data_IF_821993666406
#
_entry.id   IF_821993666406
#
_cell.length_a   1.000
_cell.length_b   1.000
_cell.length_c   1.000
_cell.angle_alpha   90.00
_cell.angle_beta   90.00
_cell.angle_gamma   90.00
#
_symmetry.space_group_name_H-M   'P 1'
#
loop_
_entity.id
_entity.type
_entity.pdbx_description
1 polymer ?
#
# COMPACT_ATOMS: atom_id res chain seq x y z
N UNK A 1 -21.36 0.14 -13.79
CA UNK A 1 -21.53 -1.63 -13.30
C UNK A 1 -21.49 -1.50 -11.80
N UNK A 2 -22.39 -2.19 -11.20
CA UNK A 2 -22.99 -2.12 -10.00
C UNK A 2 -22.18 -2.53 -8.85
N UNK A 3 -22.16 -2.19 -7.91
CA UNK A 3 -21.40 -3.01 -6.83
C UNK A 3 -22.39 -3.32 -6.23
N UNK A 4 -23.25 -4.79 -6.53
CA UNK A 4 -23.90 -5.83 -5.84
C UNK A 4 -22.75 -6.15 -4.41
N UNK A 5 -23.36 -6.10 -3.33
CA UNK A 5 -22.54 -6.61 -2.33
C UNK A 5 -21.77 -7.95 -3.01
N UNK A 6 -20.64 -8.48 -2.55
CA UNK A 6 -20.54 -9.52 -2.89
C UNK A 6 -19.73 -10.07 -1.73
N UNK A 7 -20.25 -11.29 -1.52
CA UNK A 7 -19.24 -12.05 -0.26
C UNK A 7 -18.29 -12.30 -0.12
N UNK A 8 -17.02 -12.19 0.10
CA UNK A 8 -15.73 -12.59 0.18
C UNK A 8 -15.58 -13.93 -0.89
N UNK A 9 -15.46 -13.81 -2.19
CA UNK A 9 -15.00 -14.77 -3.32
C UNK A 9 -14.23 -15.78 -2.47
N UNK A 10 -15.05 -17.20 -3.22
CA UNK A 10 -13.82 -18.09 -2.86
C UNK A 10 -12.66 -18.00 -3.48
N UNK A 11 -11.53 -18.83 -3.02
CA UNK A 11 -10.25 -18.16 -3.94
C UNK A 11 -10.36 -19.33 -5.26
N UNK A 12 -9.87 -18.46 -6.59
CA UNK A 12 -9.49 -19.13 -7.67
C UNK A 12 -9.32 -20.24 -7.40
N UNK A 13 -9.83 -21.69 -7.75
CA UNK A 13 -9.12 -23.20 -7.90
C UNK A 13 -7.52 -23.13 -8.33
N UNK A 14 -7.17 -22.62 -9.35
CA UNK A 14 -5.80 -22.55 -9.82
C UNK A 14 -4.87 -21.93 -8.63
N UNK A 15 -5.00 -20.70 -8.72
CA UNK A 15 -4.69 -19.67 -7.14
C UNK A 15 -4.54 -20.76 -5.97
N UNK A 16 -5.67 -21.29 -5.20
CA UNK A 16 -5.53 -21.92 -4.19
C UNK A 16 -4.73 -23.34 -3.87
N UNK A 17 -4.78 -24.11 -5.98
CA UNK A 17 -4.08 -25.00 -5.54
C UNK A 17 -2.35 -24.75 -5.38
N UNK A 18 -2.12 -23.87 -6.20
CA UNK A 18 -0.75 -22.95 -6.38
C UNK A 18 0.05 -22.75 -4.93
N UNK A 19 -1.10 -21.94 -4.19
CA UNK A 19 -0.76 -21.52 -2.78
C UNK A 19 -0.66 -22.42 -1.76
N UNK A 20 -1.85 -23.70 -1.75
CA UNK A 20 -1.06 -24.82 -0.81
C UNK A 20 -0.23 -25.66 -1.49
N UNK A 21 0.32 -25.44 -2.67
CA UNK A 21 1.05 -26.54 -2.95
C UNK A 21 2.60 -25.50 -2.62
N UNK A 22 2.71 -24.23 -2.67
CA UNK A 22 4.03 -23.74 -2.44
C UNK A 22 3.92 -23.60 -1.25
N UNK A 23 3.05 -23.74 -0.27
CA UNK A 23 3.28 -23.42 1.30
C UNK A 23 3.19 -24.64 2.36
N UNK A 24 3.23 -25.76 1.21
CA UNK A 24 3.19 -27.16 2.09
C UNK A 24 4.25 -27.11 2.78
N UNK A 25 4.42 -27.80 4.11
CA UNK A 25 5.62 -28.12 5.21
C UNK A 25 6.74 -26.29 5.56
N UNK A 26 5.70 -25.63 5.47
CA UNK A 26 6.63 -24.28 5.31
C UNK A 26 5.66 -23.36 6.23
N UNK A 27 6.18 -22.43 6.74
CA UNK A 27 5.34 -21.21 7.84
C UNK A 27 3.81 -20.75 6.50
N UNK A 28 2.77 -20.65 7.25
CA UNK A 28 1.82 -20.23 6.70
C UNK A 28 2.40 -18.43 6.38
N UNK A 29 2.19 -18.18 5.31
CA UNK A 29 2.22 -16.71 4.78
C UNK A 29 0.71 -16.01 5.35
N UNK A 30 0.90 -14.51 6.03
CA UNK A 30 -0.02 -14.01 6.92
C UNK A 30 -1.54 -13.89 6.05
N UNK A 31 -1.85 -13.41 4.65
CA UNK A 31 -2.90 -13.38 4.11
C UNK A 31 -3.51 -14.60 3.83
N UNK A 32 -2.82 -15.86 3.49
CA UNK A 32 -3.18 -17.30 3.69
C UNK A 32 -3.36 -17.91 5.37
N UNK A 33 -3.37 -17.39 5.92
CA UNK A 33 -3.57 -17.72 7.41
C UNK A 33 -4.87 -16.78 7.32
N UNK A 34 -5.23 -15.66 7.36
CA UNK A 34 -5.94 -14.56 7.14
C UNK A 34 -7.22 -15.02 6.44
N UNK A 35 -7.19 -15.31 5.48
CA UNK A 35 -8.28 -16.31 4.50
C UNK A 35 -8.72 -17.53 5.42
N UNK A 36 -7.76 -18.64 5.49
CA UNK A 36 -8.23 -19.98 6.26
C UNK A 36 -8.81 -19.47 7.66
N UNK A 37 -8.83 -18.46 8.58
CA UNK A 37 -9.09 -18.76 9.67
C UNK A 37 -10.30 -17.72 10.00
N UNK A 38 -10.60 -16.25 9.40
CA UNK A 38 -10.99 -15.03 9.54
C UNK A 38 -12.43 -14.99 8.80
N UNK A 39 -12.52 -15.77 7.92
CA UNK A 39 -13.78 -15.75 7.12
C UNK A 39 -13.85 -14.34 6.75
N UNK A 40 -14.87 -14.19 6.25
CA UNK A 40 -15.75 -12.08 5.16
C UNK A 40 -15.26 -11.21 6.71
N UNK A 41 -14.25 -10.82 6.31
CA UNK A 41 -13.83 -9.68 7.46
C UNK A 41 -14.29 -8.35 7.18
N UNK A 42 -14.86 -7.83 6.05
CA UNK A 42 -15.11 -6.62 5.92
C UNK A 42 -16.12 -6.65 4.56
N UNK A 43 -17.57 -7.19 5.50
CA UNK A 43 -18.65 -6.84 4.39
C UNK A 43 -18.57 -5.37 3.26
N UNK A 44 -19.31 -5.31 2.21
CA UNK A 44 -19.11 -3.87 1.48
C UNK A 44 -20.13 -3.19 2.17
N UNK A 45 -21.00 -4.03 2.72
CA UNK A 45 -22.24 -3.21 3.33
C UNK A 45 -21.91 -2.25 4.02
N UNK A 46 -20.89 -2.35 5.10
CA UNK A 46 -20.50 -1.47 6.21
C UNK A 46 -19.30 -0.29 5.34
N UNK A 47 -19.54 -0.04 4.00
CA UNK A 47 -18.52 0.68 3.34
C UNK A 47 -20.04 1.58 2.57
N UNK A 48 -21.04 0.98 2.40
CA UNK A 48 -22.49 1.69 1.43
C UNK A 48 -22.82 3.15 1.94
N UNK A 49 -22.29 3.68 3.20
CA UNK A 49 -22.67 4.69 3.00
C UNK A 49 -21.53 5.57 2.61
N UNK A 50 -20.22 5.67 2.66
CA UNK A 50 -19.08 5.76 2.08
C UNK A 50 -18.54 6.03 0.87
N UNK A 51 -19.19 4.93 -0.03
CA UNK A 51 -18.61 4.33 -1.17
C UNK A 51 -19.80 4.43 -2.71
N UNK A 52 -21.19 4.47 -1.67
CA UNK A 52 -22.53 4.28 -2.15
C UNK A 52 -22.65 3.29 -3.12
N UNK A 53 -23.76 2.99 -3.87
CA UNK A 53 -23.52 1.30 -4.18
C UNK A 53 -23.18 2.02 -6.16
N UNK A 54 -23.04 2.97 -6.55
CA UNK A 54 -22.47 3.33 -7.72
C UNK A 54 -21.46 4.36 -7.80
N UNK A 55 -19.95 3.98 -7.72
CA UNK A 55 -18.82 4.55 -7.91
C UNK A 55 -18.40 3.51 -9.56
N UNK A 56 -18.01 4.49 -9.89
CA UNK A 56 -17.05 3.99 -11.14
C UNK A 56 -15.88 3.05 -10.84
N UNK A 57 -16.29 2.19 -11.83
CA UNK A 57 -15.81 0.47 -12.25
C UNK A 57 -14.49 0.58 -10.80
N UNK A 58 -14.50 0.02 -9.71
CA UNK A 58 -13.51 0.16 -8.73
C UNK A 58 -13.58 -0.63 -7.71
N UNK A 59 -12.83 -1.36 -7.16
CA UNK A 59 -12.44 -2.45 -6.53
C UNK A 59 -13.21 -2.68 -4.93
N UNK A 60 -13.86 -3.75 -5.00
CA UNK A 60 -14.38 -3.41 -3.63
C UNK A 60 -13.92 -3.12 -2.20
N UNK A 61 -15.07 -2.08 -1.58
CA UNK A 61 -14.29 -1.46 -0.30
C UNK A 61 -13.82 -2.33 0.43
N UNK A 62 -14.41 -3.68 0.66
CA UNK A 62 -13.98 -4.49 1.70
C UNK A 62 -12.83 -5.48 1.47
N UNK A 63 -12.57 -5.06 0.25
CA UNK A 63 -11.28 -6.12 -0.26
C UNK A 63 -10.03 -5.04 -0.01
N UNK A 64 -10.20 -3.54 -0.34
CA UNK A 64 -9.65 -2.45 -0.65
C UNK A 64 -9.18 -2.06 1.24
N UNK A 65 -9.89 -2.95 2.00
CA UNK A 65 -9.82 -2.70 3.32
C UNK A 65 -9.22 -3.62 3.99
N UNK A 66 -9.11 -5.03 3.32
CA UNK A 66 -8.15 -6.43 3.43
C UNK A 66 -6.36 -6.17 3.22
N UNK A 67 -6.62 -5.00 2.07
CA UNK A 67 -5.09 -4.96 1.39
C UNK A 67 -4.81 -3.67 2.11
N UNK A 68 -5.49 -3.19 2.89
CA UNK A 68 -4.88 -1.82 3.78
C UNK A 68 -3.95 -2.47 5.23
N UNK A 69 -4.83 -3.26 5.37
CA UNK A 69 -4.40 -4.05 6.45
C UNK A 69 -3.06 -5.03 6.56
N UNK A 70 -2.91 -6.16 5.19
CA UNK A 70 -1.93 -6.41 4.91
C UNK A 70 -0.70 -5.33 4.33
N UNK A 71 -0.65 -4.18 3.85
CA UNK A 71 -0.08 -3.25 3.72
C UNK A 71 0.41 -2.48 5.13
N UNK A 72 -0.25 -2.54 6.06
CA UNK A 72 -0.10 -2.05 7.00
C UNK A 72 0.57 -2.95 8.37
N UNK A 73 0.06 -4.23 8.24
CA UNK A 73 1.09 -5.52 8.55
C UNK A 73 2.34 -5.38 8.26
N UNK A 74 2.38 -6.00 6.91
CA UNK A 74 3.81 -5.73 5.99
C UNK A 74 5.25 -4.39 5.91
N UNK A 75 4.37 -3.24 6.47
CA UNK A 75 4.60 -1.69 6.35
C UNK A 75 5.14 -1.64 5.01
N UNK A 76 3.61 -1.29 4.26
CA UNK A 76 4.07 -1.43 2.26
C UNK A 76 3.67 0.04 2.32
N UNK A 77 3.77 0.54 1.46
CA UNK A 77 3.63 2.01 0.57
C UNK A 77 2.10 1.30 -0.21
N UNK A 78 1.23 2.24 -0.57
CA UNK A 78 0.50 1.81 -1.13
C UNK A 78 0.66 1.43 -2.56
N UNK A 79 1.71 1.69 -3.15
CA UNK A 79 2.47 1.51 -4.71
C UNK A 79 3.04 -0.01 -4.72
N UNK A 80 3.42 -0.22 -3.24
CA UNK A 80 4.02 -1.73 -2.74
C UNK A 80 3.00 -2.55 -2.17
N UNK A 81 1.70 -2.17 -1.69
CA UNK A 81 0.60 -2.87 -1.77
C UNK A 81 -0.16 -3.03 -2.78
N UNK A 82 -0.36 -1.92 -4.13
CA UNK A 82 -1.15 -1.98 -5.64
C UNK A 82 -0.54 -3.08 -6.31
N UNK A 83 1.10 -3.09 -5.99
CA UNK A 83 1.94 -4.11 -6.66
C UNK A 83 1.91 -5.79 -6.03
N UNK A 84 2.17 -5.41 -5.03
CA UNK A 84 1.42 -6.99 -4.33
C UNK A 84 0.64 -7.76 -4.53
N UNK A 85 -0.65 -6.59 -4.81
CA UNK A 85 -1.90 -7.47 -5.70
C UNK A 85 -2.00 -7.93 -6.46
N UNK A 86 -0.93 -7.27 -7.63
CA UNK A 86 -0.55 -7.68 -9.38
C UNK A 86 -0.08 -8.79 -9.05
N UNK A 87 1.40 -9.35 -8.26
CA UNK A 87 2.28 -10.19 -8.48
C UNK A 87 2.71 -11.34 -7.19
N UNK A 88 1.89 -10.94 -5.91
CA UNK A 88 1.94 -12.10 -5.02
C UNK A 88 0.68 -12.80 -5.05
N UNK A 89 0.99 -14.21 -5.10
CA UNK A 89 0.10 -15.33 -5.39
C UNK A 89 -0.69 -15.39 -3.87
N UNK A 90 -0.41 -15.10 -2.66
CA UNK A 90 -0.68 -15.14 -1.02
C UNK A 90 -2.14 -14.22 -1.33
N UNK A 91 -1.72 -12.51 -2.00
CA UNK A 91 -2.49 -11.80 -1.83
C UNK A 91 -3.45 -12.10 -2.63
N UNK A 92 -3.41 -12.44 -4.07
CA UNK A 92 -4.63 -13.07 -5.30
C UNK A 92 -5.61 -14.23 -4.15
N UNK A 93 -4.92 -15.11 -3.45
CA UNK A 93 -5.73 -16.14 -2.79
C UNK A 93 -6.28 -15.22 -1.80
N UNK A 94 -5.89 -15.04 -0.87
CA UNK A 94 -6.37 -13.93 0.16
C UNK A 94 -7.77 -13.24 0.17
N UNK A 95 -7.55 -12.46 -1.62
CA UNK A 95 -8.48 -11.68 -1.97
C UNK A 95 -9.61 -12.23 -2.88
N UNK A 96 -9.37 -13.59 -3.04
CA UNK A 96 -10.29 -14.07 -4.29
C UNK A 96 -10.02 -13.85 -5.66
N UNK A 97 -9.00 -13.36 -6.17
CA UNK A 97 -8.84 -13.06 -7.18
C UNK A 97 -8.22 -13.88 -8.22
N UNK A 98 -8.32 -13.88 -9.75
CA UNK A 98 -7.40 -14.78 -11.08
C UNK A 98 -6.53 -14.43 -11.04
N UNK A 99 -6.14 -15.44 -11.79
CA UNK A 99 -4.26 -14.92 -12.30
C UNK A 99 -4.36 -13.99 -13.16
N UNK A 100 -5.46 -13.45 -13.89
CA UNK A 100 -5.64 -12.78 -15.29
C UNK A 100 -5.68 -11.53 -14.36
N UNK A 101 -6.17 -11.36 -13.04
CA UNK A 101 -6.67 -10.02 -12.42
C UNK A 101 -5.36 -8.69 -12.34
N UNK A 102 -5.67 -7.81 -13.13
CA UNK A 102 -5.16 -6.53 -13.46
C UNK A 102 -4.63 -5.74 -12.21
N UNK A 103 -4.89 -6.40 -11.01
CA UNK A 103 -5.09 -5.09 -10.03
C UNK A 103 -5.72 -3.95 -9.71
N UNK A 104 -5.38 -2.91 -9.22
CA UNK A 104 -5.92 -1.56 -9.35
C UNK A 104 -4.97 -0.39 -9.49
N UNK A 105 -4.58 0.67 -9.46
CA UNK A 105 -4.29 1.94 -9.63
C UNK A 105 -3.57 2.27 -8.34
N UNK A 106 -2.63 2.51 -7.95
CA UNK A 106 -2.05 3.00 -6.43
C UNK A 106 -2.93 4.00 -5.47
N UNK A 107 -3.52 4.85 -6.74
CA UNK A 107 -4.10 6.13 -5.99
C UNK A 107 -5.62 5.80 -5.77
N UNK A 108 -5.48 4.14 -6.03
CA UNK A 108 -7.09 3.66 -5.66
C UNK A 108 -7.45 3.60 -3.72
N UNK A 109 -5.85 3.23 -3.51
CA UNK A 109 -5.68 3.21 -2.05
C UNK A 109 -5.52 4.77 -1.00
N UNK A 110 -5.16 5.14 -1.71
CA UNK A 110 -5.57 6.66 -1.57
C UNK A 110 -6.66 7.02 -1.34
N UNK A 111 -7.41 7.15 -2.43
CA UNK A 111 -9.02 7.49 -2.21
C UNK A 111 -9.69 6.88 -1.33
N UNK A 112 -9.71 5.59 -1.35
CA UNK A 112 -9.97 4.70 -0.19
C UNK A 112 -9.90 5.36 0.72
N UNK A 113 -8.76 5.32 1.78
CA UNK A 113 -8.38 6.11 2.64
C UNK A 113 -9.09 7.54 3.05
N UNK A 114 -8.90 7.97 2.05
CA UNK A 114 -9.63 9.61 2.44
C UNK A 114 -11.08 9.17 2.39
N UNK A 115 -12.06 9.06 1.78
CA UNK A 115 -13.38 8.43 2.14
C UNK A 115 -13.62 7.75 3.40
N UNK A 116 -12.80 7.19 4.06
CA UNK A 116 -12.98 6.29 5.51
C UNK A 116 -12.51 7.71 6.12
N UNK A 117 -11.80 8.18 6.21
CA UNK A 117 -11.55 9.32 7.10
C UNK A 117 -12.65 10.21 7.01
N UNK A 118 -12.78 10.89 5.64
CA UNK A 118 -14.22 11.70 5.72
C UNK A 118 -15.28 11.80 6.10
N UNK A 119 -16.07 9.95 6.24
CA UNK A 119 -17.03 9.34 6.43
C UNK A 119 -16.63 9.00 8.15
N UNK A 120 -15.76 8.90 8.55
CA UNK A 120 -15.73 8.56 9.89
C UNK A 120 -15.48 7.32 10.56
N UNK A 121 -15.11 6.48 8.94
CA UNK A 121 -15.09 4.73 9.33
C UNK A 121 -13.77 4.23 9.97
N UNK A 122 -12.57 5.54 10.64
CA UNK A 122 -11.64 5.16 10.72
C UNK A 122 -11.46 4.00 11.81
N UNK A 123 -11.81 3.73 12.45
CA UNK A 123 -12.28 3.23 14.54
C UNK A 123 -12.84 1.96 13.93
N UNK A 124 -13.67 1.27 12.63
CA UNK A 124 -14.12 0.07 12.75
C UNK A 124 -13.44 -0.83 12.02
N UNK A 125 -12.89 -0.63 11.19
CA UNK A 125 -12.50 -1.95 10.34
C UNK A 125 -10.68 -2.76 10.40
N UNK A 126 -10.04 -1.83 9.47
CA UNK A 126 -8.23 -1.61 9.89
C UNK A 126 -7.57 -2.40 10.68
N UNK A 127 -8.02 -0.70 11.99
CA UNK A 127 -6.90 -0.80 13.39
C UNK A 127 -7.61 -2.26 14.24
N UNK A 128 -8.87 -2.37 14.42
CA UNK A 128 -9.39 -3.42 15.29
C UNK A 128 -8.77 -5.00 14.75
N UNK A 129 -9.27 -5.21 13.46
CA UNK A 129 -8.66 -6.21 12.61
C UNK A 129 -6.83 -7.10 13.19
N UNK A 130 -6.39 -5.20 12.68
CA UNK A 130 -4.61 -5.85 13.32
C UNK A 130 -4.60 -5.76 14.60
N UNK A 131 -5.38 -5.69 15.48
CA UNK A 131 -5.21 -5.72 16.98
C UNK A 131 -5.86 -7.25 17.14
N UNK A 132 -6.96 -7.66 16.61
CA UNK A 132 -7.37 -9.06 16.42
C UNK A 132 -6.20 -10.16 15.77
N UNK A 133 -5.36 -9.95 14.90
CA UNK A 133 -4.21 -10.42 13.94
C UNK A 133 -3.28 -10.69 15.10
N UNK A 134 -2.98 -9.42 15.80
CA UNK A 134 -1.95 -9.39 17.45
C UNK A 134 -2.16 -10.35 18.06
N UNK A 135 -3.42 -10.53 18.98
CA UNK A 135 -3.83 -11.44 19.75
C UNK A 135 -3.99 -12.86 19.52
N UNK A 136 -4.14 -13.24 17.77
CA UNK A 136 -4.48 -14.15 17.27
C UNK A 136 -2.41 -14.67 17.26
N UNK A 137 -1.51 -13.95 17.42
CA UNK A 137 0.01 -14.33 17.20
C UNK A 137 0.04 -14.56 15.12
N UNK A 138 -0.78 -14.08 14.58
CA UNK A 138 -0.71 -13.87 13.27
C UNK A 138 -0.12 -12.80 12.68
N UNK A 139 0.26 -11.50 13.30
CA UNK A 139 1.58 -10.67 13.12
C UNK A 139 2.38 -10.69 14.62
N UNK A 140 3.35 -10.54 14.63
CA UNK A 140 4.32 -10.69 15.52
C UNK A 140 4.31 -9.28 16.06
N UNK A 141 3.62 -9.06 17.77
CA UNK A 141 4.24 -8.34 18.89
C UNK A 141 5.75 -7.89 18.77
N UNK A 142 5.84 -6.66 17.88
CA UNK A 142 7.11 -6.27 17.53
C UNK A 142 7.48 -5.78 19.23
N UNK A 143 8.72 -6.88 19.78
CA UNK A 143 8.75 -6.55 20.52
C UNK A 143 9.66 -4.98 21.10
N UNK A 144 9.48 -4.48 22.25
CA UNK A 144 9.32 -3.51 22.91
C UNK A 144 9.48 -2.03 22.40
N UNK A 145 8.26 -1.52 21.65
CA UNK A 145 7.67 -0.29 21.31
C UNK A 145 6.05 -0.64 20.67
N UNK A 146 5.36 0.03 21.81
CA UNK A 146 4.06 0.02 21.54
C UNK A 146 3.05 -0.08 20.30
N UNK A 147 2.83 -1.20 19.54
CA UNK A 147 1.86 -0.60 18.75
C UNK A 147 0.42 -0.40 18.96
N UNK A 148 0.37 0.74 18.76
CA UNK A 148 -0.65 1.35 18.76
C UNK A 148 -0.93 1.83 16.88
N UNK A 149 -2.13 1.06 16.31
CA UNK A 149 -2.33 1.77 15.23
C UNK A 149 -2.24 3.19 14.73
N UNK A 150 -1.92 3.79 15.02
CA UNK A 150 -2.02 5.17 15.35
C UNK A 150 -0.45 5.29 14.66
N UNK A 151 0.64 4.36 15.11
CA UNK A 151 2.22 4.64 15.01
C UNK A 151 2.06 3.79 13.64
N UNK A 152 1.43 2.94 13.21
CA UNK A 152 1.89 2.07 12.25
C UNK A 152 1.04 2.88 11.02
N UNK A 153 -0.14 3.53 11.42
CA UNK A 153 -0.69 4.56 10.32
C UNK A 153 0.53 5.52 10.41
N UNK A 154 1.19 6.21 10.95
CA UNK A 154 2.26 7.85 11.42
C UNK A 154 2.98 7.26 9.70
N UNK A 155 3.91 5.66 10.68
CA UNK A 155 5.01 5.35 9.75
C UNK A 155 4.72 5.02 8.18
N UNK A 156 3.04 4.50 8.26
CA UNK A 156 2.96 4.64 6.74
C UNK A 156 2.73 6.17 5.81
N UNK A 157 2.21 6.47 6.60
CA UNK A 157 2.05 7.98 5.99
C UNK A 157 3.12 9.21 5.97
N UNK A 158 4.90 8.72 6.37
CA UNK A 158 5.77 9.30 6.19
C UNK A 158 6.65 8.44 5.35
N UNK A 159 6.49 7.18 4.87
CA UNK A 159 6.75 6.33 3.69
C UNK A 159 5.96 6.80 2.64
N UNK A 160 5.03 7.21 2.43
CA UNK A 160 4.15 7.58 1.75
C UNK A 160 4.30 9.17 1.21
N UNK A 161 4.89 9.81 2.06
CA UNK A 161 4.94 10.97 2.16
C UNK A 161 6.37 11.17 1.56
N UNK A 162 7.34 10.79 2.19
CA UNK A 162 8.81 10.63 1.55
C UNK A 162 8.94 10.27 -0.34
N UNK A 163 8.15 9.16 -0.74
CA UNK A 163 7.71 8.97 -1.86
C UNK A 163 7.41 9.60 -2.21
N UNK A 164 5.80 10.29 -2.33
CA UNK A 164 5.30 11.74 -3.07
C UNK A 164 6.54 13.15 -2.86
N UNK A 165 7.20 13.06 -1.93
CA UNK A 165 8.33 14.33 -1.77
C UNK A 165 9.35 14.22 -2.85
N UNK A 166 10.03 12.76 -2.83
CA UNK A 166 10.36 12.35 -4.01
C UNK A 166 10.24 12.52 -5.68
N UNK A 167 9.21 11.99 -5.94
CA UNK A 167 8.40 11.78 -6.77
C UNK A 167 7.98 13.65 -7.74
N UNK A 168 8.01 14.49 -6.85
CA UNK A 168 7.91 15.53 -6.90
C UNK A 168 8.75 16.29 -7.48
N UNK A 169 10.09 15.93 -6.73
CA UNK A 169 11.06 16.58 -7.33
C UNK A 169 11.65 16.27 -8.55
N UNK A 170 11.50 15.03 -8.71
CA UNK A 170 11.79 14.09 -10.07
C UNK A 170 11.20 14.67 -11.31
N UNK A 171 10.09 14.96 -11.00
CA UNK A 171 8.74 15.37 -11.93
C UNK A 171 8.69 16.66 -11.97
N UNK A 172 9.14 17.40 -11.09
CA UNK A 172 9.61 18.88 -11.78
C UNK A 172 10.75 19.27 -12.24
N UNK A 173 12.04 18.68 -12.10
CA UNK A 173 13.17 18.44 -12.72
C UNK A 173 13.06 17.58 -13.90
N UNK A 174 12.16 16.78 -14.27
CA UNK A 174 12.06 16.52 -15.71
C UNK A 174 11.26 17.65 -16.76
N UNK A 175 10.28 17.88 -16.18
CA UNK A 175 9.61 19.59 -16.77
C UNK A 175 10.40 20.46 -16.99
N UNK A 176 11.46 20.83 -15.88
CA UNK A 176 12.08 22.18 -16.13
C UNK A 176 13.49 21.68 -16.94
N UNK A 177 13.89 20.35 -17.66
CA UNK A 177 14.39 19.60 -18.45
C UNK A 177 14.54 20.09 -19.91
N UNK A 178 12.80 19.69 -20.10
CA UNK A 178 12.10 20.12 -21.25
C UNK A 178 12.09 21.59 -21.40
N UNK A 179 11.83 22.43 -20.20
CA UNK A 179 11.25 23.83 -20.65
C UNK A 179 12.63 24.78 -21.00
N UNK A 180 13.57 24.41 -19.99
CA UNK A 180 15.15 25.32 -20.13
C UNK A 180 16.30 24.22 -19.59
N UNK A 181 16.54 23.70 -21.31
CA UNK A 181 17.75 22.21 -20.22
C UNK A 181 18.80 23.23 -20.21
N UNK A 182 19.23 24.88 -20.85
CA UNK A 182 20.51 25.07 -20.44
C UNK A 182 20.70 25.38 -19.06
N UNK A 183 19.43 25.76 -18.43
CA UNK A 183 19.38 26.24 -17.22
C UNK A 183 19.81 25.09 -15.84
N UNK A 184 19.09 24.10 -16.62
CA UNK A 184 19.23 23.13 -15.81
C UNK A 184 20.85 22.66 -15.29
N UNK A 185 21.26 22.53 -16.77
CA UNK A 185 22.97 22.16 -16.96
C UNK A 185 23.68 22.80 -15.99
N UNK A 186 23.40 24.34 -15.52
CA UNK A 186 24.05 25.38 -15.13
C UNK A 186 23.78 25.19 -13.51
N UNK A 187 22.65 24.66 -13.35
CA UNK A 187 22.06 24.91 -11.77
C UNK A 187 22.31 23.56 -10.99
N UNK A 188 21.99 22.89 -11.56
CA UNK A 188 21.84 21.30 -11.22
C UNK A 188 23.26 20.40 -11.69
N UNK A 189 23.62 19.49 -10.44
CA UNK A 189 24.66 18.37 -10.58
C UNK A 189 23.83 17.36 -10.88
N UNK A 190 24.15 17.34 -12.15
CA UNK A 190 23.74 16.22 -13.03
C UNK A 190 24.38 14.66 -12.86
N UNK A 191 25.42 14.73 -12.52
CA UNK A 191 25.73 13.24 -11.90
C UNK A 191 24.83 12.98 -10.84
N UNK A 192 24.92 13.96 -9.64
CA UNK A 192 24.85 13.72 -8.33
C UNK A 192 23.16 13.52 -8.18
N UNK A 193 22.47 14.13 -9.31
CA UNK A 193 21.13 14.21 -9.55
C UNK A 193 20.57 12.73 -10.40
N UNK A 194 21.33 12.54 -11.06
CA UNK A 194 20.67 11.07 -11.91
C UNK A 194 20.93 9.98 -10.96
N UNK A 195 22.55 10.21 -9.88
CA UNK A 195 22.28 8.76 -8.95
C UNK A 195 21.18 8.69 -8.14
N UNK A 196 20.28 9.85 -8.04
CA UNK A 196 19.27 10.21 -6.88
C UNK A 196 17.70 10.10 -8.01
N UNK A 197 17.66 10.26 -9.05
CA UNK A 197 16.40 10.40 -9.64
C UNK A 197 16.10 9.52 -11.02
N UNK A 198 17.27 9.51 -11.04
CA UNK A 198 17.11 8.75 -12.63
C UNK A 198 15.96 7.53 -13.00
N UNK A 199 15.93 6.58 -12.05
CA UNK A 199 14.81 6.07 -11.62
C UNK A 199 13.70 6.37 -10.91
N UNK A 200 12.51 5.72 -11.12
CA UNK A 200 11.13 6.23 -10.52
C UNK A 200 11.38 5.98 -8.88
N UNK A 201 11.31 6.70 -8.12
CA UNK A 201 11.26 7.20 -6.41
C UNK A 201 10.31 5.58 -6.45
N UNK A 202 10.39 4.58 -6.13
CA UNK A 202 9.36 3.67 -5.49
C UNK A 202 10.05 2.89 -4.03
N UNK A 203 9.55 2.47 -3.04
CA UNK A 203 9.65 2.32 -1.55
C UNK A 203 10.45 0.74 -1.58
N UNK A 204 10.69 -0.01 -3.00
CA UNK A 204 11.71 -0.90 -2.98
C UNK A 204 13.44 -0.69 -2.54
N UNK A 205 13.55 0.41 -3.15
CA UNK A 205 14.83 1.25 -2.80
C UNK A 205 14.71 2.00 -1.62
N UNK A 206 13.34 2.17 -1.05
CA UNK A 206 13.98 2.92 0.36
C UNK A 206 14.55 2.26 1.29
N UNK A 207 15.30 3.20 2.76
CA UNK A 207 15.79 2.81 3.12
C UNK A 207 15.05 2.35 4.91
N UNK A 208 15.55 1.26 5.11
CA UNK A 208 14.66 0.41 6.56
C UNK A 208 14.97 0.86 7.63
N UNK A 209 15.84 1.93 7.69
CA UNK A 209 16.05 3.06 9.03
C UNK A 209 15.57 4.30 8.50
N UNK A 210 14.36 4.29 9.97
CA UNK A 210 14.01 5.59 10.38
C UNK A 210 15.36 6.85 9.87
N UNK A 211 16.25 6.88 10.89
CA UNK A 211 17.21 7.80 10.56
C UNK A 211 17.70 8.55 9.19
N UNK A 212 17.99 7.31 8.26
CA UNK A 212 18.18 6.95 6.96
C UNK A 212 16.53 7.61 5.88
N UNK A 213 15.77 7.55 6.25
CA UNK A 213 14.33 8.24 5.85
C UNK A 213 14.58 9.56 5.96
N UNK A 214 14.61 10.00 7.37
CA UNK A 214 14.94 11.20 7.77
C UNK A 214 15.83 12.22 6.83
N UNK A 215 16.76 11.70 6.92
CA UNK A 215 18.25 12.06 5.87
C UNK A 215 17.76 12.48 4.58
N UNK A 216 17.41 11.53 3.55
CA UNK A 216 16.10 11.13 2.61
C UNK A 216 15.30 12.47 2.77
N UNK A 217 14.61 12.53 3.34
CA UNK A 217 13.29 13.63 3.40
C UNK A 217 14.18 15.15 3.06
N UNK A 218 15.30 15.47 4.29
CA UNK A 218 16.05 16.55 4.09
C UNK A 218 16.62 16.92 3.06
N UNK A 219 17.05 15.71 2.32
CA UNK A 219 17.77 15.62 1.02
C UNK A 219 16.98 16.01 -0.16
N UNK A 220 15.55 15.61 -0.42
CA UNK A 220 14.78 15.81 -0.91
C UNK A 220 13.93 17.49 -1.07
N UNK A 221 14.10 17.80 0.17
CA UNK A 221 13.65 19.62 0.51
C UNK A 221 14.87 20.03 0.12
N UNK A 222 15.88 20.18 0.29
CA UNK A 222 17.38 20.94 -0.33
C UNK A 222 17.20 20.43 -1.60
N UNK A 223 16.67 19.62 -2.30
CA UNK A 223 16.98 19.16 -3.82
C UNK A 223 15.44 20.32 -4.82
N UNK A 224 14.34 20.29 -4.01
CA UNK A 224 13.15 20.82 -4.37
C UNK A 224 12.89 22.29 -3.99
N UNK A 225 14.60 23.26 -3.29
CA UNK A 225 14.44 24.39 -2.99
C UNK A 225 15.00 25.12 -3.98
N UNK A 226 14.82 25.72 -4.72
CA UNK A 226 15.51 26.93 -5.65
C UNK A 226 17.07 27.60 -5.09
N UNK A 227 18.06 27.15 -5.52
CA UNK A 227 18.98 27.99 -5.12
C UNK A 227 19.26 29.78 -5.98
#
# INVERSE_FOLDING_TARGET
>A
MSMEPRSWPEPDPVVARAVRAKNYGRQVLLPVAVRDRLGELFPDEEFAEAFGATGPAGWSPGRLALVTVFQMAEKLTYRQAAEAVRDQLSWAYALGLELTDTGFDFTVLSQFRTRVVEHHLEGEGPDLLLERLTEQGLVGAGGKQRTDSAHIVSAVRDLNRLELAGESVRAAVEALTVAAPHWVAGVLDVPGWSRRYDTRIDTWGMPSSATKRDQLALTYARDGLPC
#
